data_IF_097099449987
#
_entry.id   IF_097099449987
#
_cell.length_a   1.000
_cell.length_b   1.000
_cell.length_c   1.000
_cell.angle_alpha   90.00
_cell.angle_beta   90.00
_cell.angle_gamma   90.00
#
_symmetry.space_group_name_H-M   'P 1'
#
loop_
_entity.id
_entity.type
_entity.pdbx_description
1 polymer ?
#
# COMPACT_ATOMS: atom_id res chain seq x y z
N UNK A 1 28.93 15.00 -17.92
CA UNK A 1 28.91 13.60 -17.38
C UNK A 1 27.50 13.55 -16.89
N UNK A 2 26.00 12.47 -17.76
CA UNK A 2 24.97 12.26 -17.07
C UNK A 2 25.13 11.38 -16.05
N UNK A 3 25.22 10.79 -14.71
CA UNK A 3 25.33 10.01 -14.21
C UNK A 3 24.70 8.87 -14.40
N UNK A 4 25.37 8.06 -14.65
CA UNK A 4 24.63 6.47 -15.11
C UNK A 4 24.21 5.45 -14.17
N UNK A 5 24.22 6.17 -12.74
CA UNK A 5 23.22 5.69 -11.39
C UNK A 5 21.93 5.16 -11.82
N UNK A 6 21.70 3.47 -11.39
CA UNK A 6 20.57 3.09 -11.48
C UNK A 6 18.80 3.76 -11.12
N UNK A 7 18.15 4.03 -11.05
CA UNK A 7 17.18 5.00 -10.65
C UNK A 7 16.74 3.55 -9.07
N UNK A 8 16.58 4.77 -7.87
CA UNK A 8 15.72 4.27 -6.74
C UNK A 8 14.69 4.23 -6.68
N UNK A 9 13.97 2.82 -6.62
CA UNK A 9 12.33 3.00 -6.06
C UNK A 9 12.53 3.59 -5.43
N UNK A 10 11.30 4.12 -4.83
CA UNK A 10 10.70 4.62 -3.51
C UNK A 10 10.46 3.59 -2.16
N UNK A 11 9.42 4.27 -1.42
CA UNK A 11 9.53 2.69 -0.48
C UNK A 11 8.45 1.24 -0.86
N UNK A 12 7.98 1.40 -2.38
CA UNK A 12 7.60 -0.11 -2.11
C UNK A 12 7.49 -0.34 -4.16
N UNK A 13 8.58 0.92 -4.43
CA UNK A 13 8.86 0.75 -5.98
C UNK A 13 10.24 -0.33 -5.61
N UNK A 14 10.66 -1.17 -6.69
CA UNK A 14 11.72 -2.07 -6.67
C UNK A 14 13.14 -0.83 -7.13
N UNK A 15 14.42 -0.93 -7.01
CA UNK A 15 15.28 -0.17 -6.97
C UNK A 15 16.04 -1.04 -8.52
N UNK A 16 15.82 -0.01 -9.55
CA UNK A 16 16.96 -0.65 -11.06
C UNK A 16 18.59 -1.22 -10.77
N UNK A 17 18.97 -1.44 -11.44
CA UNK A 17 20.46 -1.71 -12.03
C UNK A 17 20.91 -1.04 -13.73
N UNK A 18 21.86 -1.26 -13.88
CA UNK A 18 22.07 -0.44 -14.62
C UNK A 18 21.52 -0.97 -16.44
N UNK A 19 21.29 -1.75 -16.18
CA UNK A 19 20.19 -2.70 -17.19
C UNK A 19 18.80 -2.91 -17.03
N UNK A 20 18.43 -3.12 -16.35
CA UNK A 20 17.53 -3.82 -16.06
C UNK A 20 16.37 -2.66 -15.19
N UNK A 21 14.83 -2.44 -15.28
CA UNK A 21 13.72 -1.68 -14.51
C UNK A 21 13.79 -2.39 -13.16
N UNK A 22 13.51 -1.51 -11.90
CA UNK A 22 13.08 -2.33 -10.72
C UNK A 22 11.30 -2.75 -11.10
N UNK A 23 11.04 -3.54 -10.35
CA UNK A 23 9.61 -3.78 -10.50
C UNK A 23 8.52 -2.56 -9.68
N UNK A 24 7.11 -2.57 -10.31
CA UNK A 24 6.17 -1.99 -9.85
C UNK A 24 5.91 -2.01 -8.37
N UNK A 25 5.22 -1.25 -7.53
CA UNK A 25 4.93 -1.36 -6.22
C UNK A 25 3.15 -1.76 -6.38
N UNK A 26 2.64 -2.70 -5.64
CA UNK A 26 1.08 -3.02 -5.71
C UNK A 26 0.62 -2.68 -4.52
N UNK A 27 -0.66 -2.03 -4.63
CA UNK A 27 -1.21 -1.43 -3.47
C UNK A 27 -2.13 -0.88 -3.55
N UNK A 28 -3.21 -2.35 -2.40
CA UNK A 28 -4.70 -2.47 -2.18
C UNK A 28 -5.17 -3.01 -3.85
N UNK A 29 -5.57 -3.80 -2.91
CA UNK A 29 -6.02 -4.86 -4.59
C UNK A 29 -7.80 -4.79 -5.11
N UNK A 30 -8.53 -3.96 -4.31
CA UNK A 30 -9.67 -2.98 -4.36
C UNK A 30 -9.72 -1.66 -4.30
N UNK A 31 -8.89 -1.23 -3.73
CA UNK A 31 -9.18 0.61 -3.52
C UNK A 31 -7.44 0.92 -2.48
N UNK A 32 -6.98 1.45 -3.71
CA UNK A 32 -5.69 2.35 -3.36
C UNK A 32 -6.39 3.71 -2.86
N UNK A 33 -6.04 4.53 -2.01
CA UNK A 33 -6.63 5.94 -1.61
C UNK A 33 -5.21 6.37 -1.63
N UNK A 34 -5.07 7.81 -1.77
CA UNK A 34 -3.88 8.35 -1.60
C UNK A 34 -4.42 10.09 -1.19
N UNK A 35 -3.81 10.86 -0.37
CA UNK A 35 -4.41 12.43 0.20
C UNK A 35 -5.96 12.08 0.16
N UNK A 36 -6.63 11.19 -0.09
CA UNK A 36 -8.62 11.09 0.38
C UNK A 36 -8.97 10.56 1.83
N UNK A 37 -10.41 10.75 1.98
CA UNK A 37 -11.44 10.03 2.76
C UNK A 37 -11.75 9.24 2.00
N UNK A 38 -11.71 7.75 2.34
CA UNK A 38 -12.06 6.88 2.16
C UNK A 38 -13.83 6.22 3.37
N UNK A 39 -14.62 6.05 2.62
CA UNK A 39 -15.92 5.76 3.77
C UNK A 39 -16.18 4.36 3.11
N UNK A 40 -16.19 3.13 4.12
CA UNK A 40 -16.74 1.78 3.89
C UNK A 40 -17.82 1.82 4.59
N UNK A 41 -18.97 1.31 4.20
CA UNK A 41 -20.34 1.28 4.74
C UNK A 41 -21.66 -0.62 4.42
N UNK A 42 -21.14 -1.11 5.06
CA UNK A 42 -22.13 -2.64 4.92
C UNK A 42 -21.80 -3.45 3.59
N UNK A 43 -20.38 -3.43 3.78
CA UNK A 43 -19.43 -3.89 2.53
C UNK A 43 -18.54 -5.46 3.14
N UNK A 44 -18.71 -5.93 2.01
CA UNK A 44 -17.77 -7.26 1.41
C UNK A 44 -16.38 -7.46 0.99
N UNK A 45 -15.64 -7.42 1.33
CA UNK A 45 -14.30 -7.79 0.54
C UNK A 45 -14.04 -8.62 0.60
N UNK A 46 -13.89 -9.33 -0.19
CA UNK A 46 -14.02 -11.06 -0.28
C UNK A 46 -12.85 -11.13 -1.64
N UNK A 47 -11.29 -12.26 -0.88
CA UNK A 47 -10.76 -12.56 -2.18
C UNK A 47 -10.14 -11.37 -3.00
N UNK A 48 -9.47 -10.19 -2.73
CA UNK A 48 -8.92 -9.54 -3.16
C UNK A 48 -7.52 -9.76 -3.16
N UNK A 49 -6.87 -9.70 -4.11
CA UNK A 49 -5.22 -9.93 -4.20
C UNK A 49 -4.13 -8.53 -5.18
N UNK A 50 -3.10 -8.53 -3.99
CA UNK A 50 -2.10 -7.84 -4.74
C UNK A 50 -0.79 -8.56 -4.77
N UNK A 51 -0.24 -8.98 -6.06
CA UNK A 51 0.96 -8.96 -6.28
C UNK A 51 2.00 -8.14 -6.70
N UNK A 52 2.97 -8.43 -5.92
CA UNK A 52 4.16 -7.33 -6.43
C UNK A 52 4.45 -7.35 -7.84
N UNK A 53 4.95 -6.09 -8.41
CA UNK A 53 5.86 -5.99 -9.66
C UNK A 53 6.94 -6.93 -9.42
N UNK A 54 7.31 -7.78 -10.51
CA UNK A 54 8.72 -8.57 -10.82
C UNK A 54 9.72 -7.34 -11.25
N UNK A 55 11.18 -7.63 -11.16
CA UNK A 55 12.14 -6.98 -11.46
C UNK A 55 12.17 -7.10 -13.41
N UNK A 56 13.05 -6.24 -14.00
CA UNK A 56 13.53 -6.43 -15.14
C UNK A 56 14.40 -7.48 -15.51
N UNK A 57 15.33 -7.71 -14.81
CA UNK A 57 16.31 -8.87 -14.20
C UNK A 57 17.45 -8.71 -13.84
N UNK A 58 18.45 -8.92 -13.51
CA UNK A 58 19.82 -8.91 -13.25
C UNK A 58 19.66 -8.57 -11.72
N UNK A 59 20.29 -7.64 -11.41
CA UNK A 59 20.20 -6.93 -9.37
C UNK A 59 19.12 -6.20 -9.51
N UNK A 60 18.01 -5.67 -10.12
CA UNK A 60 17.16 -5.39 -10.09
C UNK A 60 15.94 -5.85 -8.71
N UNK A 61 15.39 -5.08 -8.15
CA UNK A 61 14.60 -5.42 -7.24
C UNK A 61 13.30 -5.49 -7.52
N UNK A 62 12.30 -6.21 -7.17
CA UNK A 62 11.05 -6.47 -7.54
C UNK A 62 10.61 -5.65 -6.40
N UNK A 63 9.27 -5.05 -6.99
CA UNK A 63 8.43 -3.94 -6.26
C UNK A 63 8.25 -4.94 -4.70
N UNK A 64 7.47 -4.03 -3.54
CA UNK A 64 6.92 -4.17 -2.91
C UNK A 64 5.39 -3.99 -3.20
N UNK A 65 4.35 -4.82 -2.01
CA UNK A 65 3.27 -4.64 -2.33
C UNK A 65 2.49 -4.91 -0.63
N UNK A 66 0.93 -4.42 -0.48
CA UNK A 66 0.29 -4.18 0.66
C UNK A 66 -1.03 -3.82 0.61
N UNK A 67 -1.12 -4.22 1.41
CA UNK A 67 -2.92 -4.03 1.30
C UNK A 67 -3.84 -4.69 0.02
N UNK A 68 -4.22 -6.00 1.02
CA UNK A 68 -4.40 -6.95 -0.12
C UNK A 68 -5.86 -6.67 -0.43
N UNK A 69 -7.01 -6.22 0.46
CA UNK A 69 -7.96 -5.32 -0.48
C UNK A 69 -8.02 -3.47 -0.28
N UNK A 70 -7.59 -2.78 0.91
CA UNK A 70 -7.60 -1.65 0.92
C UNK A 70 -6.33 -0.74 1.04
N UNK A 71 -4.92 -0.38 0.53
CA UNK A 71 -4.29 0.57 1.00
C UNK A 71 -4.43 1.89 0.60
N UNK A 72 -4.65 2.87 2.23
CA UNK A 72 -4.67 4.31 2.04
C UNK A 72 -3.48 4.70 3.08
N UNK A 73 -2.66 5.60 2.52
CA UNK A 73 -1.59 6.11 2.71
C UNK A 73 -1.96 8.39 3.14
N UNK A 74 -1.65 8.53 4.02
CA UNK A 74 -1.76 9.86 4.99
C UNK A 74 -3.21 10.12 4.73
N UNK A 75 -4.30 9.59 5.03
CA UNK A 75 -5.49 9.39 4.88
C UNK A 75 -6.89 9.37 6.15
N UNK A 76 -8.00 9.86 6.24
CA UNK A 76 -8.62 8.98 6.95
C UNK A 76 -9.60 7.67 6.25
N UNK A 77 -9.17 6.46 6.82
CA UNK A 77 -10.62 5.84 6.47
C UNK A 77 -11.35 4.94 7.43
N UNK A 78 -12.76 5.29 7.34
CA UNK A 78 -13.51 5.11 8.20
C UNK A 78 -14.47 3.73 7.55
N UNK A 79 -14.37 2.63 8.70
CA UNK A 79 -14.96 1.34 8.17
C UNK A 79 -15.83 0.87 8.69
N UNK A 80 -17.60 0.76 8.46
CA UNK A 80 -18.48 0.42 9.47
C UNK A 80 -19.34 -0.85 9.03
N UNK A 81 -19.67 -1.73 9.88
CA UNK A 81 -20.75 -2.67 9.31
C UNK A 81 -20.08 -3.77 8.49
N UNK A 82 -18.99 -4.01 8.08
CA UNK A 82 -18.24 -4.56 6.60
C UNK A 82 -17.55 -5.55 7.65
N UNK A 83 -17.36 -6.62 6.04
CA UNK A 83 -16.62 -8.12 6.18
C UNK A 83 -15.47 -7.79 5.21
N UNK A 84 -14.18 -7.92 5.86
CA UNK A 84 -12.80 -8.41 5.03
C UNK A 84 -12.71 -9.54 5.14
N UNK A 85 -12.51 -10.44 4.24
CA UNK A 85 -11.73 -11.98 4.00
C UNK A 85 -11.41 -12.40 3.00
N UNK A 86 -10.68 -13.25 3.28
CA UNK A 86 -9.87 -14.06 2.14
C UNK A 86 -9.02 -13.18 1.59
N UNK A 87 -8.75 -11.67 1.92
CA UNK A 87 -7.43 -11.29 1.03
C UNK A 87 -6.35 -11.09 1.51
N UNK A 88 -5.67 -11.10 0.61
CA UNK A 88 -4.54 -11.81 0.06
C UNK A 88 -3.55 -10.44 -0.20
N UNK A 89 -1.79 -10.79 -0.07
CA UNK A 89 -1.13 -10.22 -0.54
C UNK A 89 0.33 -11.01 -0.91
N UNK A 90 1.05 -11.20 -1.12
CA UNK A 90 2.53 -11.24 -1.73
C UNK A 90 3.91 -11.21 -0.35
N UNK A 91 3.25 -10.13 -0.05
CA UNK A 91 4.21 -9.03 1.25
C UNK A 91 3.25 -9.12 2.43
N UNK A 92 3.43 -7.96 3.17
CA UNK A 92 2.63 -7.71 4.54
C UNK A 92 1.45 -7.17 3.93
N UNK A 93 0.05 -7.40 5.15
CA UNK A 93 -1.08 -7.49 5.17
C UNK A 93 -2.15 -7.19 3.85
N UNK A 94 -2.58 -8.58 3.97
CA UNK A 94 -3.72 -8.75 3.16
C UNK A 94 -4.65 -8.76 3.51
N UNK A 95 -5.40 -7.87 4.08
CA UNK A 95 -6.94 -6.63 3.96
C UNK A 95 -6.42 -5.30 4.03
N UNK A 96 -6.30 -4.86 5.39
CA UNK A 96 -6.60 -3.32 5.15
C UNK A 96 -4.89 -2.88 6.18
N UNK A 97 -4.05 -2.06 5.22
CA UNK A 97 -3.08 -1.33 5.27
C UNK A 97 -3.41 0.42 5.36
N UNK A 98 -2.97 0.73 6.66
CA UNK A 98 -3.05 2.69 6.67
C UNK A 98 -1.69 2.86 7.01
N UNK A 99 -1.15 3.50 5.83
CA UNK A 99 0.28 3.69 6.00
C UNK A 99 0.58 5.59 6.12
N UNK A 100 1.78 5.77 6.43
CA UNK A 100 1.79 7.02 6.20
C UNK A 100 3.70 7.44 6.37
N UNK A 101 3.74 8.49 5.77
CA UNK A 101 5.40 8.70 4.77
C UNK A 101 5.75 9.79 6.56
N UNK A 102 6.87 9.24 6.96
CA UNK A 102 7.70 9.56 7.42
C UNK A 102 8.21 11.12 7.19
N UNK A 103 8.09 11.00 5.76
CA UNK A 103 8.85 12.52 5.42
C UNK A 103 7.76 13.49 5.22
N UNK A 104 7.04 13.37 6.48
CA UNK A 104 5.40 14.36 7.12
C UNK A 104 6.17 14.24 8.16
N UNK A 105 7.24 13.89 9.25
CA UNK A 105 7.37 13.82 10.29
C UNK A 105 8.68 14.30 10.52
N UNK A 106 9.17 15.38 10.16
CA UNK A 106 10.54 16.04 10.01
C UNK A 106 10.50 17.54 10.31
N UNK A 107 9.61 18.27 11.18
CA UNK A 107 9.35 19.17 11.49
C UNK A 107 8.26 18.88 12.84
N UNK A 108 8.26 19.87 14.08
CA UNK A 108 7.48 20.02 14.85
C UNK A 108 6.35 20.54 14.18
N UNK A 109 5.39 19.79 13.99
CA UNK A 109 4.15 20.61 13.04
C UNK A 109 4.24 19.75 11.70
N UNK A 110 4.02 17.92 11.50
CA UNK A 110 4.10 17.47 10.05
C UNK A 110 2.98 17.70 9.76
N UNK A 111 3.00 18.48 8.61
CA UNK A 111 1.89 19.10 7.74
C UNK A 111 0.69 17.96 6.87
N UNK A 112 0.75 16.83 7.24
CA UNK A 112 -0.68 16.24 7.07
C UNK A 112 -1.36 16.04 7.58
N UNK A 113 -2.85 16.16 7.27
CA UNK A 113 -4.49 15.62 7.30
C UNK A 113 -4.26 15.23 8.34
N UNK A 114 -4.60 15.00 9.54
CA UNK A 114 -4.56 14.04 10.84
C UNK A 114 -5.29 12.46 10.02
N UNK A 115 -4.18 11.45 10.24
CA UNK A 115 -5.10 9.80 9.84
C UNK A 115 -5.45 9.18 10.53
N UNK A 116 -6.92 8.88 10.50
CA UNK A 116 -7.74 8.22 11.24
C UNK A 116 -7.65 7.17 10.77
N UNK A 117 -7.67 5.90 11.60
CA UNK A 117 -8.30 4.55 11.07
C UNK A 117 -9.31 4.55 11.72
N UNK A 118 -10.27 4.17 11.70
CA UNK A 118 -11.77 3.94 12.56
C UNK A 118 -12.65 2.78 12.20
N UNK A 119 -12.89 1.86 12.74
CA UNK A 119 -13.55 0.66 12.99
C UNK A 119 -14.89 0.34 13.79
N UNK A 120 -15.84 0.17 13.08
CA UNK A 120 -16.73 0.02 13.48
C UNK A 120 -17.79 -1.03 13.07
N UNK A 121 -18.36 -2.48 14.05
CA UNK A 121 -18.85 -3.28 13.78
C UNK A 121 -18.42 -4.70 12.53
N UNK A 122 -17.08 -4.40 12.63
CA UNK A 122 -16.21 -4.79 11.16
C UNK A 122 -15.70 -6.44 11.87
N UNK A 123 -16.01 -6.81 10.59
CA UNK A 123 -15.28 -8.44 10.80
C UNK A 123 -13.75 -8.56 9.94
N UNK A 124 -12.64 -8.61 10.00
CA UNK A 124 -11.39 -8.90 9.68
C UNK A 124 -10.94 -10.31 9.85
N UNK A 125 -11.20 -11.57 9.30
CA UNK A 125 -10.72 -12.62 8.96
C UNK A 125 -10.33 -12.98 8.16
N UNK A 126 -9.15 -14.27 8.14
CA UNK A 126 -8.60 -15.03 7.46
C UNK A 126 -7.92 -14.14 5.95
N UNK A 127 -6.89 -13.27 6.27
CA UNK A 127 -6.65 -12.21 5.86
C UNK A 127 -5.17 -12.28 5.79
N UNK A 128 -4.13 -12.43 4.56
CA UNK A 128 -2.85 -12.57 4.69
C UNK A 128 -2.11 -12.57 3.15
#
# INVERSE_FOLDING_TARGET
MCSDNPGKGGPFGGHADNHNGGGGGALGGAIFNQNGTVKVKNSTFYNNFVSRGAAGGGSAANGGDSGGAIFSLDNTLEITNSTFSNNQATGAGGAVVVYTDEGDAGVTGGGGPPVNFNLYNTIIVNNG
#
